data_IF_707141331890
#
_entry.id   IF_707141331890
#
_cell.length_a   1.000
_cell.length_b   1.000
_cell.length_c   1.000
_cell.angle_alpha   90.00
_cell.angle_beta   90.00
_cell.angle_gamma   90.00
#
_symmetry.space_group_name_H-M   'P 1'
#
loop_
_entity.id
_entity.type
_entity.pdbx_description
1 polymer ?
#
# COMPACT_ATOMS: atom_id res chain seq x y z
N UNK A 1 -26.65 17.44 -4.61
CA UNK A 1 -25.43 17.72 -4.31
C UNK A 1 -24.43 17.71 -5.41
N UNK A 2 -24.52 18.26 -6.48
CA UNK A 2 -23.98 18.55 -7.62
C UNK A 2 -22.65 17.56 -7.66
N UNK A 3 -22.18 16.80 -7.98
CA UNK A 3 -20.54 16.03 -7.98
C UNK A 3 -20.22 16.26 -9.44
N UNK A 4 -19.95 17.69 -9.87
CA UNK A 4 -18.86 18.55 -10.35
C UNK A 4 -17.48 18.97 -9.14
N UNK A 5 -17.04 17.79 -8.64
CA UNK A 5 -15.84 17.90 -8.16
C UNK A 5 -14.58 17.94 -9.66
N UNK A 6 -14.54 19.36 -9.91
CA UNK A 6 -13.28 19.35 -11.40
C UNK A 6 -11.84 18.60 -10.64
N UNK A 7 -11.80 17.75 -10.43
CA UNK A 7 -9.77 16.94 -10.33
C UNK A 7 -9.03 17.87 -11.11
N UNK A 8 -8.84 19.59 -11.39
CA UNK A 8 -7.80 20.06 -11.10
C UNK A 8 -6.42 19.68 -10.42
N UNK A 9 -5.38 19.27 -11.38
CA UNK A 9 -4.06 19.47 -10.25
C UNK A 9 -3.98 21.25 -10.08
N UNK A 10 -4.82 21.83 -9.77
CA UNK A 10 -4.82 23.10 -9.32
C UNK A 10 -3.70 22.77 -7.85
N UNK A 11 -2.28 22.96 -8.12
CA UNK A 11 -1.10 22.55 -7.01
C UNK A 11 -2.05 24.21 -6.32
N UNK A 12 -3.00 24.41 -5.66
CA UNK A 12 -3.28 25.23 -4.27
C UNK A 12 -2.57 25.10 -3.71
N UNK A 13 -2.08 26.57 -2.79
CA UNK A 13 -0.95 26.27 -1.37
C UNK A 13 -1.57 25.45 -0.37
N UNK A 14 -2.57 24.64 -0.15
CA UNK A 14 -3.48 23.81 0.56
C UNK A 14 -2.74 22.11 0.20
N UNK A 15 -2.79 22.09 -0.69
CA UNK A 15 -2.44 20.82 -1.43
C UNK A 15 -0.30 20.31 -1.34
N UNK A 16 -0.38 21.38 -1.40
CA UNK A 16 1.22 21.39 -1.06
C UNK A 16 1.35 21.04 0.59
N UNK A 17 0.77 22.11 1.04
CA UNK A 17 0.74 21.89 2.81
C UNK A 17 0.24 20.47 3.32
N UNK A 18 -0.23 19.74 2.70
CA UNK A 18 -1.05 18.79 2.88
C UNK A 18 0.01 17.45 2.44
N UNK A 19 0.58 17.80 1.22
CA UNK A 19 2.11 17.32 1.26
C UNK A 19 2.93 16.77 1.82
N UNK A 20 3.62 18.46 2.68
CA UNK A 20 4.61 18.22 3.26
C UNK A 20 4.25 17.81 4.92
N UNK A 21 2.70 17.89 4.54
CA UNK A 21 2.18 17.65 6.38
C UNK A 21 2.53 16.13 6.37
N UNK A 22 2.18 14.98 4.98
CA UNK A 22 2.50 13.89 5.23
C UNK A 22 3.82 13.54 4.93
N UNK A 23 4.86 14.04 4.32
CA UNK A 23 6.36 13.56 4.43
C UNK A 23 6.66 14.04 5.80
N UNK A 24 6.20 14.86 6.80
CA UNK A 24 6.70 15.02 7.99
C UNK A 24 6.03 13.63 9.03
N UNK A 25 4.69 13.46 8.62
CA UNK A 25 4.28 12.60 9.44
C UNK A 25 4.88 10.97 9.38
N UNK A 26 5.79 10.92 7.86
CA UNK A 26 6.14 9.99 7.63
C UNK A 26 7.54 9.70 8.26
N UNK A 27 8.02 11.24 8.47
CA UNK A 27 9.56 11.46 9.23
C UNK A 27 9.63 10.82 10.55
N UNK A 28 8.01 11.44 11.26
CA UNK A 28 7.87 11.02 12.66
C UNK A 28 7.59 9.70 12.87
N UNK A 29 7.17 8.86 12.11
CA UNK A 29 7.37 7.47 12.06
C UNK A 29 8.36 6.54 12.13
N UNK A 30 9.57 7.13 10.88
CA UNK A 30 10.81 6.39 11.03
C UNK A 30 12.02 7.72 11.08
N UNK A 31 12.01 8.23 12.50
CA UNK A 31 12.86 8.88 12.67
C UNK A 31 14.19 8.84 12.64
N UNK A 32 14.69 7.83 12.57
CA UNK A 32 16.19 7.03 12.83
C UNK A 32 16.18 7.20 11.00
N UNK A 33 15.45 6.61 10.37
CA UNK A 33 15.90 6.45 8.62
C UNK A 33 16.80 7.73 7.88
N UNK A 34 16.36 8.85 8.29
CA UNK A 34 17.13 10.35 7.90
C UNK A 34 18.24 10.80 8.61
N UNK A 35 17.89 10.40 9.91
CA UNK A 35 19.11 10.80 11.14
C UNK A 35 20.15 10.11 10.92
N UNK A 36 20.09 8.25 10.70
CA UNK A 36 21.11 7.22 10.75
C UNK A 36 20.52 6.30 10.07
N UNK A 37 20.85 6.74 8.20
CA UNK A 37 20.41 5.92 7.34
C UNK A 37 21.15 4.60 7.15
N UNK A 38 20.24 3.58 7.52
CA UNK A 38 20.63 2.30 7.56
C UNK A 38 20.30 1.64 6.60
N UNK A 39 20.83 0.27 5.78
CA UNK A 39 19.98 -0.80 5.21
C UNK A 39 19.21 -1.73 5.91
N UNK A 40 17.97 -2.09 5.24
CA UNK A 40 17.20 -3.56 6.10
C UNK A 40 17.54 -4.13 4.92
N UNK A 41 17.77 -5.64 5.02
CA UNK A 41 17.51 -7.24 4.48
C UNK A 41 18.00 -6.99 2.94
N UNK A 42 16.67 -6.95 2.14
CA UNK A 42 16.46 -7.03 0.51
C UNK A 42 17.42 -5.60 0.10
N UNK A 43 17.30 -4.69 0.65
CA UNK A 43 17.84 -2.95 0.36
C UNK A 43 19.24 -3.11 0.13
N UNK A 44 20.02 -4.41 1.04
CA UNK A 44 21.52 -4.66 0.79
C UNK A 44 21.61 -5.72 -0.31
N UNK A 45 21.05 -6.87 0.83
CA UNK A 45 21.43 -8.34 -0.34
C UNK A 45 20.69 -8.84 -1.60
N UNK A 46 19.78 -7.47 -1.74
CA UNK A 46 19.14 -8.09 -3.67
C UNK A 46 19.20 -6.84 -4.20
N UNK A 47 18.62 -5.29 -3.72
CA UNK A 47 18.77 -4.02 -4.36
C UNK A 47 20.40 -3.64 -4.51
N UNK A 48 20.90 -3.43 -3.64
CA UNK A 48 22.51 -3.09 -3.59
C UNK A 48 23.27 -3.91 -4.46
N UNK A 49 22.96 -5.10 -4.14
CA UNK A 49 23.91 -6.14 -4.26
C UNK A 49 24.25 -6.13 -5.81
N UNK A 50 22.69 -6.27 -6.38
CA UNK A 50 22.78 -6.91 -7.78
C UNK A 50 22.78 -5.40 -8.55
N UNK A 51 22.77 -4.36 -8.17
CA UNK A 51 22.86 -3.26 -8.48
C UNK A 51 24.55 -3.05 -9.11
N UNK A 52 25.48 -3.24 -7.84
CA UNK A 52 27.10 -3.23 -8.17
C UNK A 52 27.29 -4.53 -9.22
N UNK A 53 26.70 -5.49 -8.45
CA UNK A 53 27.39 -6.84 -9.57
C UNK A 53 27.02 -6.55 -11.11
N UNK A 54 25.63 -6.61 -11.15
CA UNK A 54 25.08 -6.23 -12.58
C UNK A 54 24.93 -5.53 -13.65
N UNK A 55 25.16 -4.37 -12.40
CA UNK A 55 24.88 -2.70 -13.46
C UNK A 55 24.04 -2.09 -14.00
N UNK A 56 23.27 -1.34 -14.90
CA UNK A 56 22.47 -0.47 -15.37
C UNK A 56 21.40 -0.85 -15.09
N UNK A 57 19.81 -0.89 -15.21
CA UNK A 57 18.77 -0.94 -15.12
C UNK A 57 17.81 -2.16 -15.16
N UNK A 58 17.68 -2.50 -13.77
CA UNK A 58 17.33 -3.83 -13.59
C UNK A 58 16.09 -3.92 -13.18
N UNK A 59 14.62 -3.21 -14.17
CA UNK A 59 13.37 -3.08 -14.13
C UNK A 59 13.04 -4.75 -13.82
N UNK A 60 13.45 -5.56 -14.43
CA UNK A 60 13.39 -6.64 -15.31
C UNK A 60 13.28 -7.92 -14.27
N UNK A 61 14.05 -7.43 -13.38
CA UNK A 61 14.66 -8.44 -12.54
C UNK A 61 13.83 -8.93 -11.57
N UNK A 62 13.06 -10.18 -10.80
CA UNK A 62 12.13 -9.84 -10.20
C UNK A 62 12.54 -10.61 -8.72
N UNK A 63 11.62 -10.65 -7.46
CA UNK A 63 12.16 -10.68 -6.65
C UNK A 63 11.05 -11.31 -5.84
N UNK A 64 11.10 -12.13 -4.90
CA UNK A 64 9.71 -13.40 -4.69
C UNK A 64 8.30 -13.69 -5.96
N UNK A 65 8.93 -13.46 -6.78
CA UNK A 65 8.10 -13.95 -8.01
C UNK A 65 7.29 -13.31 -8.83
N UNK A 66 7.56 -11.34 -8.53
CA UNK A 66 7.33 -10.34 -8.94
C UNK A 66 8.09 -9.01 -9.07
N UNK A 67 7.88 -8.36 -9.70
CA UNK A 67 8.83 -6.91 -10.05
C UNK A 67 9.10 -6.19 -9.12
N UNK A 68 9.82 -5.13 -8.80
CA UNK A 68 10.56 -4.13 -7.86
C UNK A 68 10.35 -2.99 -8.72
N UNK A 69 9.60 -2.64 -9.67
CA UNK A 69 10.17 -1.47 -10.25
C UNK A 69 11.03 0.07 -9.39
N UNK A 70 9.74 0.43 -8.59
CA UNK A 70 9.85 1.17 -8.15
C UNK A 70 11.52 1.34 -6.95
N UNK A 71 11.62 0.25 -6.55
CA UNK A 71 12.86 0.06 -5.97
C UNK A 71 13.97 -0.30 -6.64
N UNK A 72 13.76 -0.70 -8.26
CA UNK A 72 14.96 -1.01 -9.01
C UNK A 72 15.29 0.47 -9.21
N UNK A 73 14.42 1.39 -9.55
CA UNK A 73 14.63 2.70 -10.27
C UNK A 73 15.68 3.83 -8.91
N UNK A 74 15.10 3.58 -7.69
CA UNK A 74 15.79 4.21 -7.00
C UNK A 74 17.14 3.68 -6.73
N UNK A 75 17.33 2.41 -6.64
CA UNK A 75 18.56 1.95 -6.44
C UNK A 75 19.82 2.04 -7.86
N UNK A 76 18.76 1.92 -9.24
CA UNK A 76 19.63 2.73 -10.37
C UNK A 76 20.03 4.61 -10.43
N UNK A 77 19.04 4.77 -9.80
CA UNK A 77 19.72 6.04 -9.41
C UNK A 77 21.08 6.32 -8.30
N UNK A 78 20.74 5.87 -7.52
CA UNK A 78 21.83 5.78 -6.52
C UNK A 78 23.06 5.23 -6.47
N UNK A 79 23.14 4.13 -7.53
CA UNK A 79 24.42 3.59 -8.17
C UNK A 79 25.16 5.13 -8.94
N UNK A 80 25.00 6.24 -9.60
CA UNK A 80 25.38 7.27 -10.17
C UNK A 80 26.39 7.73 -9.00
N UNK A 81 26.51 7.34 -7.52
CA UNK A 81 27.10 8.82 -6.65
C UNK A 81 27.75 7.30 -5.96
N UNK A 82 28.77 7.79 -4.96
CA UNK A 82 29.53 6.80 -3.90
C UNK A 82 28.23 5.91 -3.08
N UNK A 83 28.79 4.67 -3.29
CA UNK A 83 27.61 3.94 -2.67
C UNK A 83 28.12 3.87 -0.48
N UNK A 84 28.41 5.06 -0.44
CA UNK A 84 28.68 5.87 1.05
C UNK A 84 27.09 6.46 1.02
N UNK A 85 26.32 6.91 -0.36
CA UNK A 85 25.12 7.35 0.04
C UNK A 85 24.54 6.67 -0.12
N UNK A 86 24.34 5.19 -0.52
CA UNK A 86 23.15 4.21 -0.64
C UNK A 86 21.95 4.56 0.48
N UNK A 87 22.31 4.23 1.56
CA UNK A 87 21.29 4.45 2.96
C UNK A 87 20.33 5.57 2.80
N UNK A 88 21.38 6.88 2.62
CA UNK A 88 20.23 7.83 2.70
C UNK A 88 19.71 8.36 1.45
N UNK A 89 19.78 7.99 0.85
CA UNK A 89 18.94 7.87 -0.72
C UNK A 89 17.70 6.68 -0.75
N UNK A 90 18.24 5.49 -0.28
CA UNK A 90 16.88 4.88 -0.33
C UNK A 90 16.18 5.04 1.32
N UNK A 91 16.77 5.51 2.07
CA UNK A 91 15.89 6.18 3.09
C UNK A 91 15.05 7.15 2.77
N UNK A 92 15.62 8.14 2.34
CA UNK A 92 15.05 9.69 1.83
C UNK A 92 13.78 9.15 0.79
N UNK A 93 14.46 8.36 -0.31
CA UNK A 93 12.97 7.75 -1.21
C UNK A 93 12.31 7.14 -0.66
N UNK A 94 12.11 6.18 0.07
CA UNK A 94 10.98 5.07 0.62
C UNK A 94 10.17 6.45 1.66
N UNK A 95 10.46 7.34 2.30
CA UNK A 95 10.21 8.22 3.08
C UNK A 95 8.90 9.40 2.18
N UNK A 96 9.90 9.59 1.03
CA UNK A 96 9.00 10.58 -0.41
C UNK A 96 8.00 9.65 -1.04
N UNK A 97 8.43 8.41 -1.24
CA UNK A 97 7.20 7.77 -1.86
C UNK A 97 6.11 7.24 -1.40
N UNK A 98 6.32 6.65 0.21
CA UNK A 98 5.31 6.85 1.22
C UNK A 98 4.59 8.64 1.04
N UNK A 99 4.90 9.44 1.59
CA UNK A 99 4.61 10.68 1.79
C UNK A 99 3.90 10.72 0.24
N UNK A 100 4.38 10.81 -0.63
CA UNK A 100 3.69 10.83 -2.11
C UNK A 100 2.27 9.94 -2.26
N UNK A 101 2.70 8.85 -1.84
CA UNK A 101 1.23 8.28 -1.70
C UNK A 101 0.07 7.85 -0.67
N UNK A 102 0.75 8.57 -0.16
CA UNK A 102 -0.50 8.85 1.25
C UNK A 102 -1.19 10.01 0.87
N UNK A 103 -0.30 11.10 0.19
CA UNK A 103 -1.07 12.44 -0.23
C UNK A 103 -1.40 12.03 -1.39
N UNK A 104 -1.89 11.56 -2.32
CA UNK A 104 -2.50 10.75 -3.19
C UNK A 104 -3.72 9.97 -3.04
N UNK A 105 -3.85 9.56 -1.93
CA UNK A 105 -4.44 8.59 -1.98
C UNK A 105 -5.60 9.49 -0.86
N UNK A 106 -5.21 10.77 0.00
CA UNK A 106 -5.79 11.37 1.00
C UNK A 106 -6.76 12.23 -0.68
N UNK A 107 -6.22 12.66 -1.62
CA UNK A 107 -6.82 13.68 -2.58
C UNK A 107 -7.35 12.73 -3.01
N UNK A 108 -7.68 11.63 -3.27
CA UNK A 108 -8.68 10.29 -3.98
C UNK A 108 -9.81 10.62 -2.96
N UNK A 109 -9.70 10.35 -1.92
CA UNK A 109 -10.56 10.31 -1.16
C UNK A 109 -11.37 11.23 -0.06
N UNK A 110 -10.81 12.74 -0.63
CA UNK A 110 -11.17 13.90 0.14
C UNK A 110 -12.88 14.13 0.14
N UNK A 111 -13.32 13.37 -0.87
CA UNK A 111 -14.91 13.63 -1.15
C UNK A 111 -15.96 13.13 -0.36
N UNK A 112 -15.08 11.60 0.39
CA UNK A 112 -15.80 10.33 0.70
C UNK A 112 -15.08 11.13 2.40
N UNK A 113 -14.39 11.22 2.63
CA UNK A 113 -13.48 11.03 3.81
C UNK A 113 -12.89 12.48 4.31
N UNK A 114 -13.13 12.98 5.53
CA UNK A 114 -11.78 14.64 6.18
C UNK A 114 -10.92 13.83 5.48
N UNK A 115 -9.98 15.00 5.00
CA UNK A 115 -8.00 14.71 4.70
C UNK A 115 -7.86 14.74 6.21
N UNK A 116 -8.05 14.94 7.40
CA UNK A 116 -7.02 15.06 8.84
C UNK A 116 -7.77 13.71 8.89
N UNK A 117 -8.88 13.06 8.64
CA UNK A 117 -8.99 11.56 9.43
C UNK A 117 -8.17 10.33 7.88
N UNK A 118 -8.18 10.83 7.23
CA UNK A 118 -7.46 9.57 6.51
C UNK A 118 -5.72 9.37 6.95
N UNK A 119 -5.30 10.99 7.06
CA UNK A 119 -3.77 11.02 7.69
C UNK A 119 -3.64 10.88 9.05
N UNK A 120 -5.06 10.79 9.75
CA UNK A 120 -4.34 10.20 10.98
C UNK A 120 -4.56 8.91 11.48
N UNK A 121 -5.57 8.03 10.32
CA UNK A 121 -5.23 6.62 10.08
C UNK A 121 -3.79 5.80 10.01
N UNK A 122 -2.98 7.09 8.84
CA UNK A 122 -2.09 6.37 8.49
C UNK A 122 -0.95 6.81 9.94
N UNK A 123 -1.16 8.09 10.56
CA UNK A 123 -0.47 8.14 11.84
C UNK A 123 -0.63 6.97 12.97
N UNK A 124 -2.23 6.58 13.28
CA UNK A 124 -2.27 6.16 14.24
C UNK A 124 -2.63 4.82 14.38
N UNK A 125 -2.32 3.97 13.37
CA UNK A 125 -2.86 2.52 13.29
C UNK A 125 -1.64 1.99 13.64
N UNK A 126 -1.32 0.90 14.83
CA UNK A 126 -0.51 -0.08 15.17
C UNK A 126 0.60 -0.02 14.03
N UNK A 127 1.71 -0.54 14.29
CA UNK A 127 2.89 -1.23 13.23
C UNK A 127 4.22 -1.65 14.00
N UNK A 128 4.62 -2.67 13.35
CA UNK A 128 5.78 -3.13 13.81
C UNK A 128 7.20 -2.03 13.56
N UNK A 129 6.69 -1.03 12.32
CA UNK A 129 7.71 -0.49 11.97
C UNK A 129 8.37 -0.51 10.40
N UNK A 130 8.39 -2.02 10.64
CA UNK A 130 9.47 -2.25 9.20
C UNK A 130 8.61 -1.72 7.73
N UNK A 131 7.47 -1.37 7.85
CA UNK A 131 7.16 -1.25 6.30
C UNK A 131 7.49 0.63 5.76
N UNK A 132 8.34 1.31 7.36
CA UNK A 132 8.77 2.56 6.97
C UNK A 132 10.24 2.72 7.10
N UNK A 133 10.51 3.95 5.98
CA UNK A 133 11.93 4.00 6.06
C UNK A 133 12.82 2.93 5.17
N UNK A 134 12.31 1.95 3.79
CA UNK A 134 13.18 0.97 3.62
C UNK A 134 12.77 0.85 2.07
N UNK A 135 13.14 0.93 0.94
CA UNK A 135 12.73 1.02 -0.59
C UNK A 135 11.71 -0.65 -0.54
N UNK A 136 12.36 -1.53 -0.07
CA UNK A 136 11.74 -2.96 0.00
C UNK A 136 10.46 -2.88 0.28
N UNK A 137 9.93 -2.15 0.98
CA UNK A 137 8.86 -1.61 1.87
C UNK A 137 7.79 -0.57 0.97
N UNK A 138 8.27 0.37 -0.10
CA UNK A 138 7.59 1.18 -0.34
C UNK A 138 6.22 0.49 -1.37
N UNK A 139 6.35 -0.65 -1.46
CA UNK A 139 5.21 -1.31 -2.45
C UNK A 139 4.34 -1.45 -1.74
N UNK A 140 4.32 -0.85 -0.29
CA UNK A 140 2.91 -1.41 0.64
C UNK A 140 2.27 -0.09 0.61
N UNK A 141 2.84 1.11 0.34
CA UNK A 141 2.29 2.70 -0.02
C UNK A 141 1.83 2.65 -1.54
N UNK A 142 2.99 2.15 -2.32
CA UNK A 142 2.35 2.64 -3.93
C UNK A 142 1.11 1.38 -4.44
N UNK A 143 0.28 0.74 -3.61
CA UNK A 143 -0.51 0.50 -3.59
C UNK A 143 -2.03 1.12 -3.19
N UNK A 144 -1.85 1.85 -2.57
CA UNK A 144 -3.05 3.09 -2.09
C UNK A 144 -2.94 3.85 -3.60
N UNK A 145 -2.31 4.76 -3.70
CA UNK A 145 -2.42 5.15 -5.17
C UNK A 145 -2.89 4.54 -6.15
N UNK A 146 -2.73 3.22 -6.73
CA UNK A 146 -2.90 1.88 -6.86
C UNK A 146 -4.70 2.04 -7.14
N UNK A 147 -4.87 1.57 -5.84
CA UNK A 147 -6.48 1.29 -5.31
C UNK A 147 -7.20 2.75 -5.58
N UNK A 148 -7.06 3.37 -5.34
CA UNK A 148 -7.56 4.83 -5.10
C UNK A 148 -7.95 5.11 -6.40
N UNK A 149 -6.63 5.40 -7.07
CA UNK A 149 -6.70 5.78 -8.47
C UNK A 149 -7.79 4.96 -9.55
N UNK A 150 -7.65 3.53 -9.69
CA UNK A 150 -8.57 2.57 -10.02
C UNK A 150 -10.09 2.59 -9.31
N UNK A 151 -10.32 2.79 -8.45
CA UNK A 151 -11.67 2.30 -7.95
C UNK A 151 -12.26 3.93 -7.60
N UNK A 152 -11.89 4.97 -6.96
CA UNK A 152 -12.84 6.44 -6.60
C UNK A 152 -12.51 7.15 -7.45
N UNK A 153 -10.93 6.83 -7.61
CA UNK A 153 -10.76 8.99 -8.10
C UNK A 153 -11.43 8.98 -9.73
N UNK A 154 -12.24 9.88 -10.06
CA UNK A 154 -12.46 10.51 -11.33
C UNK A 154 -11.32 10.70 -12.42
N UNK A 155 -11.03 10.33 -13.74
CA UNK A 155 -10.44 10.76 -14.91
C UNK A 155 -9.70 12.39 -14.78
N UNK A 156 -8.56 12.45 -14.57
CA UNK A 156 -8.31 13.87 -14.30
C UNK A 156 -8.80 14.62 -15.96
N UNK A 157 -8.95 15.47 -15.05
CA UNK A 157 -9.47 16.91 -16.63
C UNK A 157 -8.41 17.28 -17.49
N UNK A 158 -7.35 17.33 -16.86
CA UNK A 158 -6.22 17.49 -17.72
C UNK A 158 -5.25 16.66 -18.60
N UNK A 159 -5.40 16.50 -19.56
CA UNK A 159 -4.27 15.65 -20.69
C UNK A 159 -2.87 15.22 -20.25
N UNK A 160 -2.14 16.32 -20.00
CA UNK A 160 -0.52 15.87 -19.68
C UNK A 160 -0.62 15.25 -18.12
N UNK A 161 -1.52 15.91 -17.25
CA UNK A 161 -1.53 15.31 -15.83
C UNK A 161 -1.98 13.84 -16.08
N UNK A 162 -2.76 13.30 -17.16
CA UNK A 162 -3.23 12.05 -17.34
C UNK A 162 -2.02 11.01 -17.87
N UNK A 163 -1.24 11.58 -18.47
CA UNK A 163 -0.11 10.96 -19.18
C UNK A 163 1.20 10.79 -18.08
N UNK A 164 1.53 11.57 -17.51
CA UNK A 164 2.15 11.57 -16.33
C UNK A 164 1.86 10.60 -15.14
N UNK A 165 0.82 10.80 -14.95
CA UNK A 165 -0.11 9.89 -14.16
C UNK A 165 -0.18 8.28 -14.24
N UNK A 166 0.16 7.90 -15.39
CA UNK A 166 0.17 6.65 -16.06
C UNK A 166 1.04 6.09 -15.99
N UNK A 167 2.53 7.32 -16.39
CA UNK A 167 3.80 6.46 -16.13
C UNK A 167 4.20 6.27 -14.42
N UNK A 168 3.68 7.43 -13.66
CA UNK A 168 3.54 6.79 -11.98
C UNK A 168 3.04 5.61 -11.88
N UNK A 169 1.51 5.16 -12.19
CA UNK A 169 1.23 3.90 -12.13
C UNK A 169 1.45 2.67 -12.65
N UNK A 170 2.03 3.08 -13.78
CA UNK A 170 2.85 1.54 -14.10
C UNK A 170 3.82 1.39 -13.71
N UNK A 171 4.27 2.47 -12.92
CA UNK A 171 5.81 1.95 -12.04
C UNK A 171 5.35 1.31 -10.66
N UNK A 172 4.13 1.80 -10.45
CA UNK A 172 3.41 1.64 -8.94
C UNK A 172 2.69 0.11 -9.39
N UNK A 173 2.05 -0.45 -10.58
CA UNK A 173 1.68 -1.47 -10.68
C UNK A 173 2.75 -2.46 -11.05
N UNK A 174 4.00 -1.98 -11.34
CA UNK A 174 5.13 -2.76 -11.03
C UNK A 174 5.90 -3.00 -10.16
N UNK A 175 5.47 -2.79 -9.50
CA UNK A 175 6.01 -3.24 -7.49
C UNK A 175 5.09 -3.45 -6.92
N UNK A 176 5.19 -5.16 -6.77
CA UNK A 176 4.48 -5.78 -6.21
C UNK A 176 3.22 -6.17 -6.83
N UNK A 177 2.78 -7.19 -6.33
CA UNK A 177 1.62 -8.32 -6.57
C UNK A 177 0.20 -7.48 -6.57
N UNK A 178 -0.01 -6.16 -6.51
CA UNK A 178 -0.56 -5.54 -6.74
C UNK A 178 -1.60 -5.49 -7.59
N UNK A 179 -1.32 -5.02 -8.66
CA UNK A 179 -1.77 -4.94 -9.79
C UNK A 179 -2.62 -6.00 -10.23
N UNK A 180 -2.30 -7.46 -10.10
CA UNK A 180 -2.79 -8.87 -10.16
C UNK A 180 -4.12 -8.70 -9.65
N UNK A 181 -4.42 -8.13 -8.26
CA UNK A 181 -5.88 -7.84 -7.60
C UNK A 181 -6.07 -6.87 -8.45
N UNK A 182 -5.61 -5.91 -8.51
CA UNK A 182 -6.94 -4.14 -9.40
C UNK A 182 -7.63 -5.29 -10.58
N UNK A 183 -6.35 -6.08 -11.43
CA UNK A 183 -7.12 -6.58 -12.41
C UNK A 183 -7.92 -7.72 -12.41
N UNK A 184 -8.55 -8.51 -11.49
CA UNK A 184 -9.37 -9.18 -10.84
C UNK A 184 -11.21 -8.39 -10.67
N UNK A 185 -10.50 -7.50 -9.92
CA UNK A 185 -11.64 -6.74 -9.23
C UNK A 185 -11.99 -5.86 -10.52
N UNK A 186 -10.96 -5.51 -11.37
CA UNK A 186 -11.59 -4.30 -12.49
C UNK A 186 -12.28 -5.45 -13.55
N UNK A 187 -12.05 -6.94 -13.71
CA UNK A 187 -12.63 -7.88 -14.62
C UNK A 187 -14.21 -7.91 -14.08
N UNK A 188 -14.05 -8.36 -12.50
CA UNK A 188 -15.65 -8.21 -11.43
C UNK A 188 -16.37 -7.24 -12.28
N UNK A 189 -15.73 -6.03 -12.15
CA UNK A 189 -16.62 -4.42 -12.72
C UNK A 189 -17.08 -4.81 -13.84
N UNK A 190 -16.38 -5.46 -14.59
CA UNK A 190 -17.27 -5.07 -16.02
C UNK A 190 -17.85 -6.37 -16.45
N UNK A 191 -17.69 -7.48 -15.60
CA UNK A 191 -18.04 -8.54 -16.11
C UNK A 191 -19.85 -8.26 -15.28
N UNK A 192 -19.97 -7.83 -13.93
CA UNK A 192 -21.21 -7.31 -12.97
C UNK A 192 -21.93 -6.32 -14.21
N UNK A 193 -21.29 -5.46 -14.88
CA UNK A 193 -22.01 -3.85 -15.59
C UNK A 193 -22.20 -5.25 -16.87
N UNK A 194 -21.92 -5.83 -17.23
CA UNK A 194 -22.41 -7.12 -18.46
C UNK A 194 -23.70 -7.50 -17.79
N UNK A 195 -23.32 -8.32 -16.93
CA UNK A 195 -24.64 -8.90 -15.91
C UNK A 195 -25.49 -8.33 -15.84
N UNK A 196 -25.37 -7.12 -15.55
CA UNK A 196 -27.01 -6.07 -15.22
C UNK A 196 -27.19 -5.93 -16.61
N UNK A 197 -26.45 -5.92 -17.32
CA UNK A 197 -26.68 -5.01 -19.07
C UNK A 197 -28.00 -6.30 -19.49
N UNK A 198 -27.94 -7.40 -19.60
CA UNK A 198 -28.40 -8.76 -19.54
C UNK A 198 -29.95 -8.50 -18.52
N UNK A 199 -29.13 -8.43 -17.52
CA UNK A 199 -30.99 -9.41 -16.53
C UNK A 199 -31.65 -7.94 -16.61
N UNK A 200 -31.33 -6.62 -17.34
CA UNK A 200 -32.13 -5.60 -18.11
C UNK A 200 -32.65 -4.85 -16.39
N UNK A 201 -32.15 -4.81 -15.53
CA UNK A 201 -32.24 -4.12 -14.28
C UNK A 201 -31.76 -2.71 -14.01
N UNK A 202 -32.63 -1.68 -14.75
CA UNK A 202 -32.60 -0.35 -15.75
C UNK A 202 -31.83 0.16 -14.11
N UNK A 203 -32.34 0.47 -12.84
CA UNK A 203 -31.69 1.16 -11.98
C UNK A 203 -29.91 0.98 -11.51
N UNK A 204 -29.72 -0.26 -11.34
CA UNK A 204 -28.68 -0.75 -10.83
C UNK A 204 -27.49 -0.54 -12.39
N UNK A 205 -28.31 -0.50 -13.28
CA UNK A 205 -27.14 -0.83 -14.71
C UNK A 205 -26.96 0.89 -14.86
N UNK A 206 -27.86 1.91 -14.97
CA UNK A 206 -27.31 3.50 -14.39
C UNK A 206 -26.25 3.92 -13.59
N UNK A 207 -26.40 3.17 -12.37
CA UNK A 207 -25.30 3.53 -11.36
C UNK A 207 -23.66 2.42 -11.91
N UNK A 208 -24.09 1.87 -12.36
CA UNK A 208 -22.94 1.26 -13.07
C UNK A 208 -21.98 1.48 -14.19
N UNK A 209 -23.22 2.19 -15.21
CA UNK A 209 -22.57 2.79 -16.28
C UNK A 209 -22.08 3.97 -16.08
N UNK A 210 -22.60 4.75 -14.58
CA UNK A 210 -21.81 6.16 -14.32
C UNK A 210 -20.93 5.94 -13.51
N UNK A 211 -20.31 4.87 -13.28
CA UNK A 211 -19.41 4.22 -12.39
C UNK A 211 -18.13 4.03 -13.49
N UNK A 212 -18.35 3.37 -14.34
CA UNK A 212 -17.52 3.12 -15.13
C UNK A 212 -17.40 4.55 -16.23
N UNK A 213 -18.10 5.57 -16.57
CA UNK A 213 -17.91 6.40 -17.26
C UNK A 213 -16.94 7.66 -16.67
N UNK A 214 -16.95 7.49 -15.40
CA UNK A 214 -15.87 8.35 -14.54
C UNK A 214 -14.46 7.67 -14.44
N UNK A 215 -14.02 6.43 -14.91
CA UNK A 215 -12.97 6.47 -14.94
C UNK A 215 -12.23 6.08 -15.82
N UNK A 216 -10.78 6.21 -15.86
CA UNK A 216 -9.74 6.43 -16.81
C UNK A 216 -9.45 4.96 -17.57
N UNK A 217 -10.00 4.95 -18.37
CA UNK A 217 -10.02 3.21 -19.17
C UNK A 217 -8.56 3.04 -20.37
N UNK A 218 -7.85 4.11 -20.10
CA UNK A 218 -6.80 4.36 -20.84
C UNK A 218 -5.49 3.95 -19.85
N UNK A 219 -5.62 4.51 -18.46
CA UNK A 219 -4.76 4.02 -16.99
C UNK A 219 -5.30 2.41 -16.88
N UNK A 220 -6.40 2.20 -16.81
CA UNK A 220 -6.79 0.88 -16.63
C UNK A 220 -6.17 0.19 -17.51
N UNK A 221 -6.57 0.01 -18.40
CA UNK A 221 -5.45 -0.49 -19.95
C UNK A 221 -3.82 -1.11 -19.52
N UNK A 222 -3.43 0.27 -18.80
CA UNK A 222 -1.93 0.45 -18.76
C UNK A 222 -1.79 -0.32 -17.05
N UNK A 223 -2.11 -0.25 -16.44
CA UNK A 223 -2.54 -1.05 -14.87
C UNK A 223 -2.93 -2.89 -15.42
N UNK A 224 -3.77 -2.66 -16.27
CA UNK A 224 -4.06 -4.46 -16.64
C UNK A 224 -3.00 -5.09 -17.08
N UNK A 225 -2.12 -4.58 -17.90
CA UNK A 225 -1.07 -4.73 -19.04
C UNK A 225 -0.09 -5.30 -18.24
N UNK A 226 0.95 -4.19 -16.62
CA UNK A 226 1.17 -4.51 -15.75
C UNK A 226 1.36 -5.41 -15.21
N UNK A 227 -0.46 -5.73 -14.96
CA UNK A 227 -1.00 -7.01 -13.96
C UNK A 227 -0.31 -8.24 -14.79
N UNK A 228 -0.18 -8.35 -15.89
CA UNK A 228 -0.30 -9.40 -16.92
C UNK A 228 1.53 -9.60 -17.12
N UNK A 229 2.09 -8.59 -17.07
CA UNK A 229 2.97 -8.72 -16.86
C UNK A 229 3.83 -9.53 -15.30
N UNK A 230 3.12 -8.88 -14.38
CA UNK A 230 3.51 -9.42 -12.79
C UNK A 230 2.85 -10.95 -12.81
N UNK A 231 1.96 -11.45 -13.78
CA UNK A 231 1.12 -12.96 -13.39
C UNK A 231 2.28 -13.24 -14.28
N UNK A 232 2.92 -12.93 -15.33
CA UNK A 232 4.08 -14.16 -16.15
C UNK A 232 5.39 -14.33 -15.17
N UNK A 233 5.53 -13.43 -14.25
CA UNK A 233 7.06 -13.30 -13.34
C UNK A 233 6.20 -14.34 -12.36
N UNK A 234 5.07 -14.39 -11.98
CA UNK A 234 4.58 -15.14 -10.85
C UNK A 234 4.84 -16.32 -11.28
N UNK A 235 4.22 -16.90 -12.37
CA UNK A 235 3.88 -18.07 -12.79
C UNK A 235 5.69 -18.82 -13.12
N UNK A 236 6.34 -18.19 -13.49
CA UNK A 236 7.72 -18.45 -13.82
C UNK A 236 8.94 -18.75 -12.97
N UNK A 237 8.81 -17.44 -12.08
CA UNK A 237 9.68 -17.30 -10.78
C UNK A 237 9.40 -17.09 -9.30
N UNK A 238 7.86 -17.84 -9.32
CA UNK A 238 7.60 -17.72 -7.20
C UNK A 238 7.73 -19.22 -6.86
N UNK A 239 8.38 -18.85 -6.05
CA UNK A 239 8.65 -20.11 -4.79
C UNK A 239 7.65 -21.21 -4.80
N UNK A 240 8.02 -22.47 -4.99
CA UNK A 240 7.43 -23.65 -4.15
C UNK A 240 6.62 -23.41 -3.11
N UNK A 241 5.54 -23.63 -2.70
CA UNK A 241 4.82 -23.24 -1.73
C UNK A 241 3.89 -24.35 -1.47
N UNK A 242 4.93 -25.67 -0.21
CA UNK A 242 4.61 -27.01 0.19
C UNK A 242 3.44 -26.70 1.65
N UNK A 243 2.30 -26.01 1.26
CA UNK A 243 1.09 -26.58 2.80
C UNK A 243 -0.61 -25.88 1.69
N UNK A 244 -1.25 -27.10 2.14
CA UNK A 244 -2.36 -26.76 2.36
C UNK A 244 -3.19 -26.15 3.35
N UNK A 245 -3.70 -24.89 3.08
CA UNK A 245 -4.44 -24.37 4.11
C UNK A 245 -5.80 -24.44 3.90
N UNK A 246 -6.56 -24.69 4.99
CA UNK A 246 -7.76 -25.05 4.59
C UNK A 246 -8.48 -24.04 4.31
N UNK A 247 -9.89 -23.76 3.43
CA UNK A 247 -10.10 -22.29 3.65
C UNK A 247 -10.76 -22.00 4.77
N UNK A 248 -11.41 -22.75 5.58
CA UNK A 248 -11.82 -22.04 7.04
C UNK A 248 -10.32 -21.35 7.60
N UNK A 249 -9.53 -22.47 8.11
CA UNK A 249 -8.31 -21.36 8.59
C UNK A 249 -7.73 -20.55 7.96
N UNK A 250 -8.06 -20.44 6.65
CA UNK A 250 -7.14 -19.25 5.79
C UNK A 250 -8.02 -18.03 6.26
N UNK A 251 -9.79 -18.03 6.17
CA UNK A 251 -10.60 -16.91 6.04
C UNK A 251 -10.49 -16.42 7.49
N UNK A 252 -10.93 -17.61 8.92
CA UNK A 252 -10.76 -17.26 10.05
C UNK A 252 -9.89 -16.69 10.61
N UNK A 253 -8.92 -17.39 10.18
CA UNK A 253 -7.39 -17.55 10.66
C UNK A 253 -6.74 -15.90 10.21
N UNK A 254 -6.72 -15.68 9.32
CA UNK A 254 -6.31 -14.38 8.66
C UNK A 254 -6.99 -13.09 8.87
N UNK A 255 -8.43 -13.58 8.83
CA UNK A 255 -9.54 -12.45 8.66
C UNK A 255 -10.01 -12.19 9.91
N UNK A 256 -9.92 -13.28 11.41
CA UNK A 256 -10.57 -12.99 12.56
C UNK A 256 -9.89 -13.51 13.36
N UNK A 257 -8.37 -13.96 13.31
CA UNK A 257 -7.22 -13.90 14.05
C UNK A 257 -6.43 -12.33 13.97
N UNK A 258 -5.59 -12.92 13.04
CA UNK A 258 -4.22 -12.15 12.42
C UNK A 258 -5.00 -10.84 12.12
N UNK A 259 -5.69 -9.98 11.54
CA UNK A 259 -6.20 -8.98 11.28
C UNK A 259 -6.76 -7.63 12.27
N UNK A 260 -7.60 -8.30 13.18
CA UNK A 260 -8.14 -7.67 14.33
C UNK A 260 -6.86 -7.14 15.47
N UNK A 261 -5.61 -8.36 15.51
CA UNK A 261 -4.72 -7.84 15.85
C UNK A 261 -3.74 -6.78 15.46
N UNK A 262 -3.89 -6.95 14.22
CA UNK A 262 -3.03 -6.06 13.53
C UNK A 262 -3.53 -4.31 13.25
N UNK A 263 -4.94 -4.45 13.25
CA UNK A 263 -5.47 -3.29 13.55
C UNK A 263 -5.53 -2.64 14.64
N UNK A 264 -6.14 -3.62 15.52
CA UNK A 264 -6.53 -3.17 16.71
C UNK A 264 -5.03 -3.24 17.83
N UNK A 265 -4.50 -3.92 18.03
CA UNK A 265 -3.58 -4.66 19.07
C UNK A 265 -3.90 -5.91 19.50
N UNK A 266 -5.23 -5.91 19.62
CA UNK A 266 -5.91 -7.04 20.12
C UNK A 266 -7.27 -7.49 19.62
N UNK A 267 -7.51 -8.87 19.83
CA UNK A 267 -8.67 -9.64 19.24
C UNK A 267 -10.49 -8.98 20.42
N UNK A 268 -10.82 -8.35 20.13
CA UNK A 268 -11.47 -7.92 21.30
C UNK A 268 -13.19 -9.27 20.79
N UNK A 269 -13.53 -9.40 19.73
CA UNK A 269 -14.20 -10.59 19.34
C UNK A 269 -13.97 -11.89 19.15
N UNK A 270 -14.33 -12.97 19.12
CA UNK A 270 -14.86 -14.48 18.73
C UNK A 270 -14.32 -14.11 17.29
N UNK A 271 -13.18 -14.81 16.86
CA UNK A 271 -12.76 -14.78 15.63
C UNK A 271 -13.94 -15.06 14.08
N UNK A 272 -14.67 -15.75 14.68
CA UNK A 272 -15.76 -15.85 13.34
C UNK A 272 -16.03 -14.70 13.11
N UNK A 273 -16.77 -13.60 13.96
CA UNK A 273 -17.57 -12.40 13.58
C UNK A 273 -16.78 -11.58 13.22
N UNK A 274 -15.42 -11.75 12.30
CA UNK A 274 -14.85 -10.81 11.59
C UNK A 274 -15.09 -10.49 10.18
N UNK A 275 -14.81 -11.81 9.69
CA UNK A 275 -15.73 -12.40 8.20
C UNK A 275 -16.83 -12.05 8.51
N UNK A 276 -17.76 -11.78 9.04
CA UNK A 276 -18.93 -11.40 8.68
C UNK A 276 -19.21 -10.25 9.31
N UNK A 277 -18.73 -9.65 9.87
CA UNK A 277 -18.30 -7.83 10.21
C UNK A 277 -17.77 -7.23 8.51
N UNK A 278 -17.00 -7.88 8.16
CA UNK A 278 -16.64 -7.32 6.85
C UNK A 278 -17.70 -7.47 5.73
N UNK A 279 -17.95 -8.61 5.63
CA UNK A 279 -19.32 -9.06 4.84
C UNK A 279 -20.56 -8.01 5.06
N UNK A 280 -20.71 -8.10 5.98
CA UNK A 280 -21.82 -7.16 6.73
C UNK A 280 -21.24 -5.35 6.44
N UNK A 281 -20.64 -5.21 6.53
CA UNK A 281 -19.79 -3.76 5.98
C UNK A 281 -20.10 -3.26 4.45
N UNK A 282 -19.57 -4.51 3.79
CA UNK A 282 -19.22 -4.25 2.43
C UNK A 282 -21.05 -4.28 1.83
N UNK A 283 -22.05 -5.15 2.45
CA UNK A 283 -23.77 -5.00 2.25
C UNK A 283 -24.26 -3.84 2.35
N UNK A 284 -23.75 -3.25 3.64
CA UNK A 284 -24.48 -2.19 4.24
C UNK A 284 -23.73 -1.27 3.61
N UNK A 285 -22.39 -0.39 2.65
CA UNK A 285 -21.68 -0.04 1.79
C UNK A 285 -22.93 -0.17 0.55
N UNK A 286 -23.11 -0.93 0.39
CA UNK A 286 -23.49 -1.49 -1.05
C UNK A 286 -25.09 -0.94 -1.49
N UNK A 287 -25.72 -1.41 -0.14
CA UNK A 287 -27.39 -0.88 -0.27
C UNK A 287 -27.81 -0.07 0.44
N UNK A 288 -27.00 0.20 1.51
CA UNK A 288 -27.63 1.07 2.95
C UNK A 288 -26.96 2.27 3.21
N UNK A 289 -25.53 2.51 3.08
CA UNK A 289 -25.47 3.40 3.15
C UNK A 289 -25.69 5.10 2.49
N UNK A 290 -25.22 6.44 2.76
CA UNK A 290 -25.89 7.24 2.47
C UNK A 290 -24.70 7.84 1.36
N UNK A 291 -23.55 7.37 1.24
CA UNK A 291 -23.02 7.41 -0.22
C UNK A 291 -23.62 7.63 -1.25
N UNK A 292 -23.05 8.67 -2.44
CA UNK A 292 -23.19 8.70 -3.78
C UNK A 292 -23.26 6.78 -4.20
N UNK A 293 -24.17 6.63 -5.23
CA UNK A 293 -24.02 5.06 -5.45
C UNK A 293 -22.56 4.99 -6.34
N UNK A 294 -22.81 5.73 -6.73
CA UNK A 294 -20.60 5.21 -8.01
C UNK A 294 -19.61 5.06 -6.51
N UNK A 295 -19.76 6.08 -5.93
CA UNK A 295 -19.04 6.14 -4.61
C UNK A 295 -19.31 4.13 -3.68
N UNK A 296 -20.36 4.27 -3.46
CA UNK A 296 -20.48 2.63 -2.90
C UNK A 296 -19.38 1.49 -3.42
N UNK A 297 -19.85 1.52 -4.82
CA UNK A 297 -18.81 0.47 -5.96
C UNK A 297 -17.38 0.60 -5.54
N UNK A 298 -16.58 1.72 -5.90
CA UNK A 298 -15.61 2.20 -5.40
C UNK A 298 -14.92 1.67 -4.06
N UNK A 299 -15.29 1.84 -2.77
CA UNK A 299 -14.87 1.51 -1.56
C UNK A 299 -15.70 0.15 -1.21
N UNK A 300 -16.30 -0.63 -1.74
CA UNK A 300 -16.57 -2.07 -1.76
C UNK A 300 -15.01 -2.73 -2.32
N UNK A 301 -15.15 -2.01 -3.33
CA UNK A 301 -13.99 -2.65 -4.42
C UNK A 301 -12.66 -2.69 -3.80
N UNK A 302 -12.57 -1.46 -2.58
CA UNK A 302 -11.13 -1.20 -2.38
C UNK A 302 -11.36 -1.93 -0.86
N UNK A 303 -12.40 -2.25 -0.03
CA UNK A 303 -12.46 -3.25 0.67
C UNK A 303 -12.07 -4.79 0.20
N UNK A 304 -12.75 -5.18 -0.56
CA UNK A 304 -12.33 -6.16 -1.15
C UNK A 304 -10.85 -6.32 -1.79
N UNK A 305 -10.45 -5.40 -2.27
CA UNK A 305 -8.70 -5.13 -2.59
C UNK A 305 -7.87 -5.84 -1.45
N UNK A 306 -8.39 -4.67 -0.35
CA UNK A 306 -7.44 -5.20 1.12
C UNK A 306 -7.86 -6.79 1.64
N UNK A 307 -9.11 -7.25 1.32
CA UNK A 307 -9.31 -8.28 2.04
C UNK A 307 -8.52 -9.90 1.33
N UNK A 308 -8.36 -9.29 -0.31
CA UNK A 308 -7.85 -10.25 -1.05
C UNK A 308 -6.21 -10.13 -0.36
N UNK A 309 -5.45 -8.81 -0.53
CA UNK A 309 -4.35 -8.95 -0.07
C UNK A 309 -3.81 -9.95 0.84
N UNK A 310 -5.02 -9.88 2.06
CA UNK A 310 -4.53 -10.63 3.26
C UNK A 310 -4.84 -11.69 3.03
N UNK A 311 -5.35 -11.98 2.26
CA UNK A 311 -5.81 -13.75 2.20
C UNK A 311 -4.53 -14.02 1.29
N UNK A 312 -4.45 -13.68 0.15
CA UNK A 312 -2.75 -14.16 -0.73
C UNK A 312 -1.66 -13.88 0.01
N UNK A 313 -2.04 -13.08 1.01
CA UNK A 313 -0.03 -12.98 1.89
C UNK A 313 -0.59 -14.34 2.49
N UNK A 314 -1.47 -14.62 3.38
CA UNK A 314 -1.70 -15.95 4.31
C UNK A 314 -1.72 -17.14 3.54
N UNK A 315 -2.26 -17.05 2.23
CA UNK A 315 -1.87 -18.19 1.41
C UNK A 315 -0.37 -18.25 1.31
N UNK A 316 0.73 -17.54 1.08
CA UNK A 316 1.66 -16.97 0.39
C UNK A 316 2.82 -17.42 1.88
N UNK A 317 2.50 -17.31 3.05
CA UNK A 317 3.58 -17.19 4.56
C UNK A 317 2.91 -18.14 5.01
N UNK A 318 1.58 -18.67 5.59
CA UNK A 318 0.60 -19.33 5.93
C UNK A 318 0.13 -18.41 7.63
N UNK A 319 -0.89 -18.95 8.18
CA UNK A 319 -1.32 -18.15 8.90
C UNK A 319 -1.00 -17.64 10.53
N UNK A 320 0.09 -18.68 10.61
CA UNK A 320 0.72 -18.30 12.36
C UNK A 320 1.94 -17.80 12.45
N UNK A 321 2.55 -17.26 11.60
CA UNK A 321 3.29 -16.34 11.86
C UNK A 321 2.77 -14.70 11.68
N UNK A 322 1.57 -14.64 11.15
CA UNK A 322 0.26 -13.68 10.96
C UNK A 322 -0.33 -13.30 12.41
N UNK A 323 0.03 -14.13 13.26
CA UNK A 323 -0.35 -14.00 14.82
C UNK A 323 0.01 -13.26 15.01
N UNK A 324 1.25 -12.59 15.04
CA UNK A 324 1.92 -11.98 15.86
C UNK A 324 2.21 -10.37 15.05
N UNK A 325 1.71 -8.90 15.94
CA UNK A 325 2.09 -8.14 15.44
C UNK A 325 3.45 -7.89 15.02
N UNK A 326 4.43 -8.58 15.27
CA UNK A 326 5.67 -8.34 15.04
C UNK A 326 5.99 -9.16 13.61
N UNK A 327 5.13 -9.59 13.20
CA UNK A 327 5.68 -10.11 12.41
C UNK A 327 4.76 -10.54 10.84
N UNK A 328 4.87 -10.19 9.59
CA UNK A 328 4.21 -9.40 8.59
C UNK A 328 3.03 -8.80 8.49
N UNK A 329 3.50 -7.70 9.99
CA UNK A 329 2.47 -6.57 9.43
C UNK A 329 1.97 -5.84 9.01
N UNK A 330 3.27 -5.62 7.28
CA UNK A 330 2.91 -5.05 6.15
C UNK A 330 1.94 -5.63 5.46
N UNK A 331 1.46 -7.17 5.61
CA UNK A 331 0.20 -7.70 4.88
C UNK A 331 -0.76 -7.18 5.11
N UNK A 332 -0.92 -6.51 6.39
CA UNK A 332 -2.15 -6.02 6.79
C UNK A 332 -2.08 -4.13 6.60
N UNK A 333 -1.40 -3.47 5.59
CA UNK A 333 -1.34 -2.39 5.91
C UNK A 333 -2.71 -1.50 5.63
N UNK A 334 -3.11 -2.02 3.75
CA UNK A 334 -4.15 -1.89 3.00
C UNK A 334 -5.99 -2.18 4.19
N UNK A 335 -5.79 -3.35 4.55
CA UNK A 335 -6.74 -4.05 5.62
C UNK A 335 -6.99 -2.67 6.28
N UNK A 336 -5.80 -2.54 7.40
CA UNK A 336 -6.13 -1.53 8.29
C UNK A 336 -6.14 -0.14 7.72
N UNK A 337 -6.04 0.50 6.70
CA UNK A 337 -6.55 1.67 5.77
C UNK A 337 -7.71 1.93 5.82
N UNK A 338 -7.89 0.70 5.40
CA UNK A 338 -9.45 0.43 4.51
C UNK A 338 -10.75 -0.10 5.33
N UNK A 339 -10.42 -0.58 6.60
CA UNK A 339 -11.31 -0.73 7.53
C UNK A 339 -11.67 0.64 8.12
N UNK A 340 -10.82 1.85 8.68
CA UNK A 340 -11.44 3.13 9.42
C UNK A 340 -11.75 4.16 8.26
N UNK A 341 -11.89 3.62 6.85
CA UNK A 341 -12.12 4.01 6.15
C UNK A 341 -14.08 3.67 5.97
N UNK A 342 -14.11 2.32 5.87
CA UNK A 342 -15.56 1.76 5.94
C UNK A 342 -16.30 2.30 7.17
N UNK A 343 -15.15 1.81 8.64
CA UNK A 343 -15.85 2.39 9.97
C UNK A 343 -16.53 3.25 10.07
N UNK A 344 -15.27 4.67 9.41
CA UNK A 344 -16.16 6.62 9.50
C UNK A 344 -17.19 6.44 8.76
N UNK A 345 -17.29 6.34 7.32
CA UNK A 345 -18.32 6.03 6.51
C UNK A 345 -19.48 5.16 6.87
N UNK A 346 -19.54 4.50 7.73
CA UNK A 346 -20.35 3.51 8.72
C UNK A 346 -20.76 4.21 9.82
N UNK A 347 -20.53 4.95 10.57
CA UNK A 347 -20.62 5.37 11.40
C UNK A 347 -21.37 6.99 11.43
N UNK A 348 -20.55 7.55 10.51
CA UNK A 348 -20.83 9.12 9.95
C UNK A 348 -22.77 8.58 9.55
N UNK A 349 -22.64 7.99 8.87
CA UNK A 349 -24.22 7.09 8.43
C UNK A 349 -25.11 7.07 9.41
N UNK A 350 -24.78 6.30 10.42
CA UNK A 350 -25.49 5.97 11.86
C UNK A 350 -25.79 7.22 12.64
N UNK A 351 -25.02 8.02 12.67
CA UNK A 351 -25.09 9.37 13.65
C UNK A 351 -25.64 10.44 12.90
N UNK A 352 -25.72 10.16 11.43
CA UNK A 352 -26.19 11.05 10.40
C UNK A 352 -25.34 12.69 10.97
N UNK A 353 -24.19 12.63 10.97
CA UNK A 353 -23.82 13.75 11.13
C UNK A 353 -21.99 13.28 10.97
N UNK A 354 -21.47 13.93 9.70
CA UNK A 354 -19.88 13.87 9.21
C UNK A 354 -18.73 14.01 10.39
N UNK A 355 -19.28 15.48 11.40
CA UNK A 355 -18.56 15.72 12.40
C UNK A 355 -18.75 14.90 13.77
N UNK A 356 -19.74 14.05 14.06
CA UNK A 356 -20.25 13.36 14.51
C UNK A 356 -19.26 12.13 14.77
N UNK A 357 -19.12 11.49 13.34
CA UNK A 357 -18.75 10.39 13.14
C UNK A 357 -17.14 10.54 13.10
N UNK A 358 -16.51 11.43 12.57
CA UNK A 358 -15.01 11.91 12.49
C UNK A 358 -14.45 11.48 13.98
N UNK A 359 -15.46 12.45 14.99
CA UNK A 359 -14.68 12.60 15.93
C UNK A 359 -14.76 11.06 16.65
N UNK A 360 -15.55 10.58 16.72
CA UNK A 360 -15.70 8.82 17.22
C UNK A 360 -14.62 8.27 16.87
N UNK A 361 -14.47 8.49 15.58
CA UNK A 361 -13.39 7.66 14.75
C UNK A 361 -11.73 7.73 15.35
N UNK A 362 -12.24 9.35 15.55
CA UNK A 362 -10.49 9.93 16.11
C UNK A 362 -10.30 9.41 17.54
N UNK A 363 -11.46 9.85 18.44
CA UNK A 363 -11.22 9.04 19.74
C UNK A 363 -11.14 7.50 19.91
N UNK A 364 -11.30 6.60 18.72
CA UNK A 364 -11.14 5.38 18.81
C UNK A 364 -9.74 5.29 18.33
N UNK A 365 -9.38 5.48 17.04
CA UNK A 365 -8.18 6.04 16.80
C UNK A 365 -7.05 5.74 18.44
N UNK A 366 -7.50 6.92 18.45
CA UNK A 366 -6.12 7.76 19.88
C UNK A 366 -6.59 6.61 20.55
N UNK A 367 -7.39 6.03 21.19
CA UNK A 367 -7.76 4.82 22.46
C UNK A 367 -6.97 3.63 21.87
N UNK A 368 -6.68 3.42 20.81
CA UNK A 368 -5.87 2.56 20.26
C UNK A 368 -4.55 2.63 20.16
N UNK A 369 -4.26 4.50 19.64
CA UNK A 369 -2.71 4.31 19.93
C UNK A 369 -2.15 4.39 21.24
N UNK A 370 -2.96 4.25 22.57
CA UNK A 370 -2.73 4.51 23.76
C UNK A 370 -2.43 3.07 23.93
N UNK A 371 -3.34 2.18 24.03
CA UNK A 371 -3.19 0.78 23.92
C UNK A 371 -2.16 0.17 23.77
N UNK A 372 -1.49 0.74 22.36
CA UNK A 372 -0.55 0.33 21.20
C UNK A 372 0.98 1.00 21.22
N UNK A 373 1.28 2.00 22.59
CA UNK A 373 2.01 2.93 22.61
C UNK A 373 3.36 2.71 21.87
N UNK A 374 3.49 1.27 22.06
CA UNK A 374 5.29 0.72 21.92
C UNK A 374 5.29 0.48 20.26
N UNK A 375 4.12 -0.16 19.81
CA UNK A 375 4.08 -0.21 18.07
C UNK A 375 3.38 1.23 17.28
N UNK A 376 3.72 2.29 17.92
CA UNK A 376 3.53 3.53 17.05
C UNK A 376 4.77 3.93 16.30
N UNK A 377 6.31 3.39 16.30
CA UNK A 377 6.90 4.41 15.81
C UNK A 377 7.90 3.15 15.10
N UNK A 378 8.37 3.47 14.37
CA UNK A 378 9.31 2.66 13.89
C UNK A 378 10.94 2.38 15.01
N UNK A 379 11.11 0.75 15.25
CA UNK A 379 12.52 1.05 16.31
C UNK A 379 13.49 1.64 15.75
N UNK A 380 14.84 1.47 16.31
CA UNK A 380 15.65 2.38 16.17
C UNK A 380 16.62 1.04 15.18
N UNK A 381 17.10 1.40 14.22
CA UNK A 381 18.16 0.10 13.60
C UNK A 381 19.76 0.40 14.48
N UNK A 382 20.04 -0.98 14.27
CA UNK A 382 21.64 -0.71 14.87
C UNK A 382 22.38 -0.21 13.54
N UNK A 383 23.03 1.12 14.77
CA UNK A 383 24.11 2.28 13.75
C UNK A 383 25.23 0.63 13.67
N UNK A 384 25.42 0.20 12.28
CA UNK A 384 26.99 -0.24 11.64
C UNK A 384 27.87 -0.09 11.23
N UNK A 385 27.69 1.73 11.88
CA UNK A 385 28.89 2.90 11.55
C UNK A 385 28.88 3.68 10.24
N UNK A 386 29.73 4.45 9.64
CA UNK A 386 29.57 5.32 8.64
C UNK A 386 29.81 5.61 7.30
N UNK A 387 29.49 5.96 6.35
CA UNK A 387 29.17 5.74 5.09
C UNK A 387 30.41 5.33 4.21
N UNK A 388 31.55 4.89 5.31
CA UNK A 388 33.22 4.92 4.92
C UNK A 388 32.96 3.12 4.63
N UNK A 389 32.23 2.46 5.33
CA UNK A 389 32.18 1.13 5.25
C UNK A 389 31.70 0.70 3.95
N UNK A 390 30.36 1.31 3.69
CA UNK A 390 29.95 1.20 1.94
C UNK A 390 30.95 2.06 0.92
N UNK A 391 31.86 2.67 1.51
CA UNK A 391 32.56 3.68 0.59
C UNK A 391 33.66 2.84 -0.25
N UNK A 392 34.04 1.49 0.47
CA UNK A 392 35.32 0.44 0.29
C UNK A 392 34.09 -0.22 -0.75
N UNK A 393 33.19 -0.12 -0.94
CA UNK A 393 32.33 -0.63 -2.45
C UNK A 393 32.44 0.18 -3.57
N UNK A 394 33.09 1.29 -3.80
CA UNK A 394 33.66 2.11 -4.62
C UNK A 394 35.16 2.11 -5.21
N UNK A 395 35.69 0.68 -4.98
CA UNK A 395 37.11 -0.09 -5.17
C UNK A 395 36.56 -1.16 -5.54
N UNK A 396 37.41 -1.81 -6.59
CA UNK A 396 37.18 -2.82 -7.32
C UNK A 396 37.71 -3.87 -5.74
N UNK A 397 36.98 -5.19 -5.56
CA UNK A 397 37.06 -6.51 -4.81
C UNK A 397 36.33 -6.87 -4.57
N UNK A 398 36.10 -7.84 -3.47
CA UNK A 398 35.00 -8.61 -2.48
C UNK A 398 34.91 -7.91 -1.30
N UNK A 399 33.89 -6.93 -0.58
CA UNK A 399 33.78 -6.18 0.47
C UNK A 399 32.52 -6.77 1.23
N UNK A 400 32.90 -7.34 2.56
CA UNK A 400 31.69 -7.90 3.32
C UNK A 400 30.88 -6.81 3.99
N UNK A 401 29.71 -6.21 3.92
CA UNK A 401 29.35 -5.16 4.68
C UNK A 401 28.15 -5.89 5.79
N UNK A 402 27.98 -5.37 6.90
CA UNK A 402 26.90 -5.54 7.80
C UNK A 402 25.94 -4.44 7.28
N UNK A 403 24.09 -4.86 7.72
CA UNK A 403 23.20 -4.32 7.65
C UNK A 403 22.11 -4.70 8.57
N UNK A 404 20.71 -4.06 8.57
CA UNK A 404 19.84 -4.83 9.63
C UNK A 404 19.51 -6.01 8.98
N UNK A 405 18.62 -6.80 9.60
CA UNK A 405 18.20 -6.72 10.54
C UNK A 405 19.93 -7.37 11.44
N UNK A 406 19.66 -7.20 13.16
CA UNK A 406 21.00 -7.61 13.86
C UNK A 406 21.38 -8.60 13.56
N UNK A 407 22.75 -9.16 13.04
CA UNK A 407 24.03 -10.32 12.84
C UNK A 407 23.83 -10.41 11.05
N UNK A 408 23.00 -9.57 10.30
CA UNK A 408 23.16 -9.87 8.76
C UNK A 408 24.09 -9.28 7.93
N UNK A 409 24.53 -10.17 7.21
CA UNK A 409 25.95 -9.95 6.58
C UNK A 409 25.76 -10.38 5.23
N UNK A 410 26.78 -9.89 4.08
CA UNK A 410 26.36 -9.74 3.06
C UNK A 410 28.45 -9.23 1.94
N UNK A 411 28.52 -10.30 1.34
CA UNK A 411 29.35 -10.32 0.50
C UNK A 411 28.97 -9.61 -0.55
N UNK A 412 29.59 -8.37 -1.19
CA UNK A 412 29.23 -7.89 -2.19
C UNK A 412 30.52 -7.85 -3.58
N UNK A 413 30.39 -8.41 -4.40
CA UNK A 413 31.70 -8.17 -5.20
C UNK A 413 31.81 -6.95 -6.43
N UNK A 414 32.47 -5.71 -6.21
CA UNK A 414 32.59 -4.75 -7.75
C UNK A 414 33.31 -5.55 -8.58
N UNK A 415 33.16 -4.95 -9.81
CA UNK A 415 34.04 -5.27 -10.86
C UNK A 415 35.44 -4.79 -11.22
N UNK A 416 35.99 -5.12 -11.54
CA UNK A 416 37.73 -3.93 -12.01
C UNK A 416 37.38 -2.59 -12.84
#
# INVERSE_FOLDING_TARGET
>A
MNLRSDYRIDLRRYDLGLFFLAFALVCLKSNDALAHPQLWAEDAVLFLKDQIEQQGLLLFRPYAGYLHAAPRLVTWFASFVSAAYTPLIYNASAIAIAAASIFICVKNLRPLIPPYLVLSVFLFTPTNGEVFGTITNIQWFLQFPLITYCFIATKASNPIARHVLKGVFAIAALTGPFSIICLALMALSLLGFLALRVTRRSNLLSIATEYLEQRDFGAWAVVAACAVIQLSFLYTSAPEHPQYTSLARLVVGSLGQAAPLHILGYNPLRPVFWPIGYAAAGMYILFFSRLAPVARIGVLLSLAFAILEVLAAAHKVTVEPLLSLLHGDRYFLALKIVFWWVFFIVLKDLLGSERQGARCTLLLLLFICLLNKDHMLRPRFVDYGPAAELRKLDEPGSHTIKFNPEGWEATITTKE
#
